data_IF_793931443994
#
_entry.id   IF_793931443994
#
_cell.length_a   1.000
_cell.length_b   1.000
_cell.length_c   1.000
_cell.angle_alpha   90.00
_cell.angle_beta   90.00
_cell.angle_gamma   90.00
#
_symmetry.space_group_name_H-M   'P 1'
#
loop_
_entity.id
_entity.type
_entity.pdbx_description
1 polymer ?
#
# COMPACT_ATOMS: atom_id res chain seq x y z
N UNK A 1 -21.09 6.08 -6.81
CA UNK A 1 -20.49 4.58 -7.25
C UNK A 1 -19.16 5.20 -6.52
N UNK A 2 -18.33 4.61 -5.25
CA UNK A 2 -17.07 4.65 -4.87
C UNK A 2 -16.03 4.61 -5.54
N UNK A 3 -14.71 4.65 -5.35
CA UNK A 3 -13.75 4.67 -5.46
C UNK A 3 -13.24 2.82 -5.81
N UNK A 4 -12.65 2.64 -7.10
CA UNK A 4 -12.40 1.36 -7.21
C UNK A 4 -10.91 0.80 -7.32
N UNK A 5 -10.70 1.90 -6.25
CA UNK A 5 -8.81 1.80 -6.23
C UNK A 5 -8.44 1.05 -4.54
N UNK A 6 -7.32 0.43 -5.07
CA UNK A 6 -6.99 -0.25 -3.78
C UNK A 6 -5.59 0.18 -3.87
N UNK A 7 -4.74 0.66 -2.81
CA UNK A 7 -3.36 0.95 -2.29
C UNK A 7 -2.78 -0.01 -1.51
N UNK A 8 -2.19 -0.83 -1.99
CA UNK A 8 -1.24 -1.73 -1.06
C UNK A 8 0.36 -1.39 -0.87
N UNK A 9 0.70 -0.87 0.51
CA UNK A 9 2.73 -0.31 0.55
C UNK A 9 3.07 -1.21 0.30
N UNK A 10 4.22 -0.83 -0.48
CA UNK A 10 5.78 -1.22 -0.76
C UNK A 10 6.65 -0.76 -0.15
N UNK A 11 7.51 -1.34 0.49
CA UNK A 11 9.22 -0.81 1.11
C UNK A 11 9.92 -1.94 1.55
N UNK A 12 10.93 -1.49 1.37
CA UNK A 12 12.52 -2.89 1.85
C UNK A 12 11.75 -3.45 3.10
N UNK A 13 11.63 -4.83 2.48
CA UNK A 13 12.00 -6.19 3.55
C UNK A 13 10.06 -6.08 4.08
N UNK A 14 9.61 -5.96 3.59
CA UNK A 14 7.57 -6.21 3.47
C UNK A 14 7.64 -8.01 3.38
N UNK A 15 6.56 -8.28 4.16
CA UNK A 15 6.02 -9.42 3.85
C UNK A 15 5.32 -9.75 2.49
N UNK A 16 6.06 -11.06 2.00
CA UNK A 16 5.37 -11.68 0.84
C UNK A 16 4.10 -11.86 0.33
N UNK A 17 3.75 -12.60 1.01
CA UNK A 17 2.46 -12.98 0.88
C UNK A 17 1.02 -11.89 1.30
N UNK A 18 1.42 -11.47 2.32
CA UNK A 18 0.54 -10.09 2.63
C UNK A 18 0.61 -8.75 1.66
N UNK A 19 1.57 -9.23 0.82
CA UNK A 19 1.51 -7.60 -0.26
C UNK A 19 0.87 -8.53 -1.57
N UNK A 20 1.70 -9.73 -1.78
CA UNK A 20 1.66 -10.41 -3.28
C UNK A 20 -0.33 -11.08 -3.01
N UNK A 21 -0.66 -11.62 -2.27
CA UNK A 21 -1.88 -12.51 -2.07
C UNK A 21 -3.07 -11.38 -2.53
N UNK A 22 -3.24 -10.50 -1.48
CA UNK A 22 -4.34 -9.05 -1.67
C UNK A 22 -4.09 -8.60 -2.85
N UNK A 23 -2.62 -8.54 -3.23
CA UNK A 23 -2.69 -7.80 -4.67
C UNK A 23 -3.52 -8.46 -6.01
N UNK A 24 -3.13 -9.83 -6.16
CA UNK A 24 -3.79 -10.18 -7.19
C UNK A 24 -5.14 -10.53 -6.81
N UNK A 25 -5.62 -11.09 -5.50
CA UNK A 25 -7.10 -11.39 -5.18
C UNK A 25 -7.90 -10.38 -5.55
N UNK A 26 -7.31 -9.13 -5.47
CA UNK A 26 -8.65 -8.09 -5.46
C UNK A 26 -8.39 -7.47 -7.28
N UNK A 27 -7.61 -7.64 -7.79
CA UNK A 27 -7.00 -7.41 -9.11
C UNK A 27 -8.32 -8.49 -9.89
N UNK A 28 -8.28 -10.07 -9.61
CA UNK A 28 -9.08 -10.70 -10.12
C UNK A 28 -11.33 -10.19 -9.05
N UNK A 29 -11.12 -9.79 -8.11
CA UNK A 29 -12.48 -9.28 -8.37
C UNK A 29 -12.64 -8.33 -8.86
N UNK A 30 -11.82 -7.14 -9.64
CA UNK A 30 -11.85 -6.01 -10.45
C UNK A 30 -11.87 -4.95 -9.68
N UNK A 31 -11.23 -4.78 -8.69
CA UNK A 31 -10.68 -3.51 -8.13
C UNK A 31 -8.99 -2.98 -8.72
N UNK A 32 -8.96 -1.84 -9.03
CA UNK A 32 -8.05 -1.01 -9.63
C UNK A 32 -6.91 -1.11 -8.31
N UNK A 33 -6.00 -2.32 -8.05
CA UNK A 33 -5.19 -2.53 -7.71
C UNK A 33 -3.63 -2.14 -7.82
N UNK A 34 -2.77 -1.27 -6.84
CA UNK A 34 -2.11 -0.70 -7.41
C UNK A 34 -0.95 -0.58 -5.51
N UNK A 35 0.64 -0.58 -6.58
CA UNK A 35 1.31 -0.43 -5.21
C UNK A 35 1.90 1.46 -4.85
N UNK A 36 2.04 0.89 -3.71
CA UNK A 36 2.09 2.47 -3.19
C UNK A 36 3.75 2.73 -2.72
N UNK A 37 4.49 3.27 -2.78
CA UNK A 37 6.05 3.12 -2.22
C UNK A 37 6.50 4.81 -2.14
N UNK A 38 7.74 5.10 -1.31
CA UNK A 38 7.92 6.19 -1.23
C UNK A 38 8.56 7.05 -2.44
N UNK A 39 9.01 6.21 -3.58
CA UNK A 39 9.07 7.13 -4.74
C UNK A 39 8.45 6.40 -6.03
N UNK A 40 7.80 6.64 -6.53
CA UNK A 40 7.00 6.29 -7.86
C UNK A 40 8.07 5.58 -9.12
N UNK A 41 8.11 4.44 -9.40
CA UNK A 41 8.69 3.41 -10.30
C UNK A 41 9.85 2.56 -9.51
N UNK A 42 10.27 3.03 -8.15
CA UNK A 42 11.03 2.24 -7.43
C UNK A 42 11.03 0.74 -7.20
N UNK A 43 11.86 0.18 -6.69
CA UNK A 43 11.60 -1.33 -6.84
C UNK A 43 11.75 -1.72 -5.54
N UNK A 44 11.20 -2.38 -4.62
CA UNK A 44 11.19 -2.78 -3.11
C UNK A 44 11.21 -4.30 -3.19
N UNK A 45 12.71 -4.68 -2.46
CA UNK A 45 12.38 -6.25 -2.37
C UNK A 45 11.88 -6.59 -0.86
N UNK A 46 11.51 -7.76 -0.84
CA UNK A 46 10.34 -8.43 0.30
C UNK A 46 11.19 -9.30 0.68
N UNK A 47 11.12 -9.77 2.38
CA UNK A 47 11.98 -10.62 3.31
C UNK A 47 12.71 -11.21 2.18
N UNK A 48 11.64 -12.47 1.29
CA UNK A 48 12.92 -13.14 0.55
C UNK A 48 12.89 -12.81 -0.90
N UNK A 49 13.02 -11.71 -1.23
CA UNK A 49 14.16 -10.91 -2.00
C UNK A 49 13.24 -10.76 -3.51
N UNK A 50 11.65 -10.86 -3.18
CA UNK A 50 10.70 -10.98 -4.62
C UNK A 50 10.49 -9.11 -5.00
N UNK A 51 11.10 -8.63 -5.91
CA UNK A 51 11.13 -7.46 -6.80
C UNK A 51 9.42 -6.64 -6.45
N UNK A 52 8.84 -5.69 -5.95
CA UNK A 52 7.84 -4.94 -5.78
C UNK A 52 8.44 -3.47 -6.54
N UNK A 53 7.86 -3.63 -7.63
CA UNK A 53 7.26 -1.85 -8.19
C UNK A 53 7.04 -0.88 -7.67
N UNK A 54 6.86 -0.13 -7.08
CA UNK A 54 6.16 0.95 -6.56
C UNK A 54 5.08 1.54 -7.81
N UNK A 55 3.94 1.51 -8.20
CA UNK A 55 3.56 2.31 -9.22
C UNK A 55 3.22 3.55 -9.08
N UNK A 56 2.89 4.12 -7.74
CA UNK A 56 2.52 5.03 -7.22
C UNK A 56 3.59 5.50 -5.87
N UNK A 57 3.80 6.80 -6.27
CA UNK A 57 4.53 7.43 -4.76
C UNK A 57 3.47 8.15 -3.95
N UNK A 58 4.34 7.77 -2.73
CA UNK A 58 3.43 8.77 -1.70
C UNK A 58 2.80 10.26 -1.65
N UNK A 59 3.00 10.74 -2.21
CA UNK A 59 3.30 12.37 -2.90
C UNK A 59 1.75 12.39 -3.47
N UNK A 60 1.72 11.51 -4.15
CA UNK A 60 0.69 11.29 -5.56
C UNK A 60 -0.92 10.83 -5.23
N UNK A 61 -0.98 10.28 -4.19
CA UNK A 61 -1.80 9.53 -3.30
C UNK A 61 -2.62 10.41 -2.34
N UNK A 62 -4.13 10.20 -2.21
CA UNK A 62 -5.04 10.95 -1.38
C UNK A 62 -5.50 9.79 -1.02
N UNK A 63 -6.10 10.10 -0.08
CA UNK A 63 -7.40 8.84 0.71
C UNK A 63 -8.28 9.10 0.13
N UNK A 64 -8.89 10.10 -0.39
CA UNK A 64 -10.22 10.82 -0.82
C UNK A 64 -10.23 9.17 -2.10
N UNK A 65 -8.84 9.54 -2.54
CA UNK A 65 -9.02 8.73 -4.15
C UNK A 65 -9.15 7.29 -4.01
N UNK A 66 -8.82 6.21 -2.48
CA UNK A 66 -8.74 4.76 -2.48
C UNK A 66 -9.75 4.57 -1.81
N UNK A 67 -10.49 3.05 -2.29
CA UNK A 67 -11.33 2.54 -2.08
C UNK A 67 -10.93 2.11 -0.45
N UNK A 68 -9.78 1.22 -0.44
CA UNK A 68 -9.14 0.89 0.93
C UNK A 68 -7.96 1.12 0.57
N UNK A 69 -7.29 0.61 1.93
CA UNK A 69 -5.69 0.63 2.21
C UNK A 69 -4.98 -0.95 2.68
N UNK A 70 -4.09 -1.37 1.58
CA UNK A 70 -3.72 -2.58 2.73
C UNK A 70 -1.87 -2.23 3.26
N UNK A 71 -1.68 -2.25 4.32
CA UNK A 71 -0.37 -2.60 5.00
C UNK A 71 0.33 -3.87 4.94
N UNK A 72 0.93 -4.05 4.57
CA UNK A 72 1.48 -5.15 4.67
C UNK A 72 2.62 -5.39 5.65
N UNK A 73 2.80 -6.47 6.45
CA UNK A 73 3.99 -6.32 7.93
C UNK A 73 5.42 -6.95 7.12
N UNK A 74 6.13 -7.11 8.51
CA UNK A 74 7.09 -7.46 8.10
C UNK A 74 8.34 -6.24 8.51
N UNK A 75 9.26 -6.17 7.81
CA UNK A 75 10.17 -4.74 8.74
C UNK A 75 10.21 -3.32 7.52
N UNK A 76 8.97 -3.98 6.60
CA UNK A 76 8.55 -2.34 5.89
C UNK A 76 7.62 -1.52 7.24
N UNK A 77 6.91 -2.18 7.89
CA UNK A 77 6.45 -0.93 9.09
C UNK A 77 7.49 -0.07 9.65
N UNK A 78 8.78 -0.73 9.63
CA UNK A 78 9.58 0.38 10.80
C UNK A 78 10.17 1.52 9.67
N UNK A 79 9.86 1.44 8.60
CA UNK A 79 10.32 2.55 7.20
C UNK A 79 9.31 3.32 7.53
N UNK A 80 7.80 2.80 7.05
CA UNK A 80 6.69 3.52 7.40
C UNK A 80 6.34 4.55 8.34
N UNK A 81 6.50 4.21 9.46
CA UNK A 81 6.43 4.55 10.76
C UNK A 81 7.32 5.98 11.27
N UNK A 82 8.36 6.06 10.52
CA UNK A 82 9.60 7.00 10.68
C UNK A 82 9.09 8.20 9.27
N UNK A 83 8.02 8.00 8.51
CA UNK A 83 7.51 8.69 7.20
C UNK A 83 6.01 9.19 7.32
N UNK A 84 6.32 10.19 7.60
CA UNK A 84 5.38 11.42 8.37
C UNK A 84 4.12 10.85 6.57
N UNK A 85 4.65 10.82 5.75
CA UNK A 85 3.27 10.82 4.31
C UNK A 85 2.56 9.95 4.52
N UNK A 86 3.24 8.35 4.89
CA UNK A 86 2.47 7.49 5.22
C UNK A 86 1.41 7.03 6.13
N UNK A 87 1.98 7.83 7.57
CA UNK A 87 1.31 8.25 8.75
C UNK A 87 -0.44 9.08 8.31
N UNK A 88 0.65 10.49 7.71
CA UNK A 88 -0.96 11.16 7.13
C UNK A 88 -1.84 10.43 6.53
N UNK A 89 -1.32 9.63 5.64
CA UNK A 89 -2.17 8.88 4.72
C UNK A 89 -2.57 7.73 5.35
N UNK A 90 -2.42 7.31 6.27
CA UNK A 90 -3.51 5.82 7.33
C UNK A 90 -4.37 6.85 8.33
N UNK A 91 -3.97 7.65 9.12
CA UNK A 91 -4.51 9.08 9.78
C UNK A 91 -5.95 9.69 9.16
N UNK A 92 -5.90 10.21 7.67
CA UNK A 92 -6.32 10.14 6.45
C UNK A 92 -7.81 9.31 6.11
N UNK A 93 -7.24 8.19 6.13
CA UNK A 93 -7.96 7.16 5.74
C UNK A 93 -9.18 6.91 7.08
N UNK A 94 -8.61 6.90 8.43
CA UNK A 94 -9.54 6.80 9.47
C UNK A 94 -10.18 7.81 9.76
N UNK A 95 -9.77 8.89 9.60
CA UNK A 95 -10.89 9.99 9.97
C UNK A 95 -11.85 10.17 8.65
N UNK A 96 -11.96 9.51 7.47
CA UNK A 96 -12.87 9.83 6.48
C UNK A 96 -13.74 8.75 7.07
N UNK A 97 -13.55 7.80 7.28
CA UNK A 97 -14.36 6.54 7.37
C UNK A 97 -13.91 4.95 6.54
N UNK A 98 -12.65 5.45 6.06
CA UNK A 98 -12.59 4.42 4.91
C UNK A 98 -11.42 2.99 5.59
N UNK A 99 -11.91 1.96 4.73
CA UNK A 99 -11.02 0.96 5.39
C UNK A 99 -9.75 0.96 4.77
N UNK A 100 -8.91 0.13 5.88
CA UNK A 100 -7.73 -0.12 5.86
C UNK A 100 -7.09 -1.12 6.80
N UNK A 101 -6.59 -1.95 6.01
CA UNK A 101 -6.41 -2.91 6.99
C UNK A 101 -4.47 -3.42 6.88
N UNK A 102 -4.45 -3.60 8.36
CA UNK A 102 -2.69 -3.81 8.47
C UNK A 102 -2.72 -5.91 9.13
N UNK A 103 -1.91 -6.06 7.91
CA UNK A 103 -2.05 -7.53 7.61
C UNK A 103 -1.02 -8.32 8.74
#
# INVERSE_FOLDING_TARGET
MGSKRVGILAEFNYEDLELWYPYYRLKEEGYDTFTIGPEKGKTYNSKHGYPCKAQEGIDDIKAEDLAALIIPGGFAPDYWRRDKRFLDLVKQMYESGKFFFYV
#
